data_IF_573428233199
#
_entry.id   IF_573428233199
#
_cell.length_a   1.000
_cell.length_b   1.000
_cell.length_c   1.000
_cell.angle_alpha   90.00
_cell.angle_beta   90.00
_cell.angle_gamma   90.00
#
_symmetry.space_group_name_H-M   'P 1'
#
loop_
_entity.id
_entity.type
_entity.pdbx_description
1 polymer ?
#
# COMPACT_ATOMS: atom_id res chain seq x y z
N UNK A 1 -19.13 14.56 13.07
CA UNK A 1 -18.58 13.75 14.00
C UNK A 1 -17.84 12.43 12.93
N UNK A 2 -18.42 12.25 11.76
CA UNK A 2 -18.50 10.75 11.03
C UNK A 2 -17.06 11.21 10.12
N UNK A 3 -16.81 12.61 9.27
CA UNK A 3 -16.02 13.03 8.92
C UNK A 3 -14.57 12.39 9.30
N UNK A 4 -14.66 12.67 10.58
CA UNK A 4 -13.66 12.58 11.72
C UNK A 4 -12.77 11.04 11.80
N UNK A 5 -14.18 10.47 11.80
CA UNK A 5 -13.80 9.31 12.44
C UNK A 5 -13.56 8.40 11.22
N UNK A 6 -13.81 8.48 9.78
CA UNK A 6 -13.28 8.19 8.58
C UNK A 6 -11.72 8.41 8.40
N UNK A 7 -11.44 9.57 8.71
CA UNK A 7 -9.93 10.23 8.75
C UNK A 7 -9.64 9.24 9.35
N UNK A 8 -9.80 8.97 10.81
CA UNK A 8 -8.91 8.24 11.58
C UNK A 8 -8.77 6.90 11.04
N UNK A 9 -10.02 6.10 10.76
CA UNK A 9 -9.96 4.57 10.30
C UNK A 9 -9.20 4.54 9.22
N UNK A 10 -8.88 5.84 8.20
CA UNK A 10 -7.72 5.91 7.42
C UNK A 10 -6.43 5.97 7.42
N UNK A 11 -6.12 6.49 8.68
CA UNK A 11 -4.89 6.82 9.64
C UNK A 11 -4.53 5.56 9.92
N UNK A 12 -5.65 4.69 10.64
CA UNK A 12 -5.31 3.51 11.16
C UNK A 12 -4.83 2.24 10.03
N UNK A 13 -5.49 2.36 8.94
CA UNK A 13 -5.28 1.17 7.91
C UNK A 13 -3.42 1.80 6.91
N UNK A 14 -3.60 3.42 7.08
CA UNK A 14 -2.04 3.69 7.17
C UNK A 14 -1.05 3.16 8.08
N UNK A 15 -1.20 3.12 9.14
CA UNK A 15 -0.76 2.58 10.46
C UNK A 15 -0.40 0.87 10.26
N UNK A 16 -1.21 -0.23 9.43
CA UNK A 16 -1.10 -1.33 9.59
C UNK A 16 -0.10 -1.34 7.99
N UNK A 17 -0.08 -0.41 7.20
CA UNK A 17 0.62 -0.62 6.20
C UNK A 17 1.71 -0.46 6.50
N UNK A 18 2.11 0.68 7.23
CA UNK A 18 3.77 0.78 8.09
C UNK A 18 4.31 -0.49 9.19
N UNK A 19 3.60 -0.94 10.02
CA UNK A 19 3.70 -2.17 10.15
C UNK A 19 3.97 -2.84 9.68
N UNK A 20 3.21 -3.40 8.28
CA UNK A 20 3.93 -4.73 7.34
C UNK A 20 5.04 -4.22 6.93
N UNK A 21 5.16 -3.10 6.41
CA UNK A 21 6.29 -2.85 5.92
C UNK A 21 7.67 -3.18 6.52
N UNK A 22 7.34 -2.32 8.19
CA UNK A 22 8.39 -2.69 9.07
C UNK A 22 8.86 -4.13 9.19
N UNK A 23 7.59 -5.06 9.62
CA UNK A 23 7.99 -6.16 9.55
C UNK A 23 8.59 -7.26 8.11
N UNK A 24 8.37 -6.46 7.03
CA UNK A 24 8.91 -7.04 5.73
C UNK A 24 10.47 -7.17 5.78
N UNK A 25 10.67 -5.53 6.52
CA UNK A 25 12.26 -5.02 6.42
C UNK A 25 13.46 -5.50 7.47
N UNK A 26 12.56 -6.37 8.76
CA UNK A 26 13.15 -6.89 9.93
C UNK A 26 14.58 -7.31 9.57
N UNK A 27 14.71 -8.30 8.26
CA UNK A 27 15.54 -9.10 8.03
C UNK A 27 16.35 -8.67 7.24
N UNK A 28 16.60 -6.75 6.94
CA UNK A 28 16.82 -6.59 6.07
C UNK A 28 15.67 -6.08 4.79
N UNK A 29 16.19 -5.36 3.72
CA UNK A 29 15.50 -4.57 2.66
C UNK A 29 15.25 -5.27 2.08
N UNK A 30 16.47 -6.91 1.82
CA UNK A 30 15.87 -7.76 0.23
C UNK A 30 14.56 -8.68 0.93
N UNK A 31 13.82 -8.69 2.02
CA UNK A 31 12.92 -8.93 2.24
C UNK A 31 11.64 -8.65 1.19
N UNK A 32 12.06 -7.12 1.12
CA UNK A 32 10.80 -6.70 0.42
C UNK A 32 11.42 -6.47 -1.16
N UNK A 33 12.34 -6.95 -1.80
CA UNK A 33 13.13 -6.66 -2.74
C UNK A 33 11.81 -6.31 -4.05
N UNK A 34 11.05 -7.38 -4.40
CA UNK A 34 9.86 -7.44 -5.13
C UNK A 34 8.97 -5.95 -5.39
N UNK A 35 9.19 -5.10 -4.33
CA UNK A 35 9.01 -3.93 -4.47
C UNK A 35 9.44 -2.41 -5.18
N UNK A 36 11.14 -3.18 -4.75
CA UNK A 36 11.80 -2.14 -6.18
C UNK A 36 11.60 -2.00 -7.35
N UNK A 37 12.52 -1.51 -8.18
CA UNK A 37 12.50 -1.58 -9.88
C UNK A 37 13.39 -2.78 -10.37
N UNK A 38 12.94 -3.29 -11.20
CA UNK A 38 13.31 -4.14 -12.15
C UNK A 38 14.70 -4.54 -11.65
N UNK A 39 15.99 -3.13 -12.00
CA UNK A 39 17.19 -2.95 -12.06
C UNK A 39 17.81 -3.25 -10.59
N UNK A 40 17.17 -3.15 -9.72
CA UNK A 40 17.22 -3.58 -8.09
C UNK A 40 17.33 -4.98 -8.04
N UNK A 41 16.18 -5.30 -8.76
CA UNK A 41 16.13 -6.99 -8.53
C UNK A 41 16.58 -7.47 -8.54
N UNK A 42 17.04 -7.30 -10.25
CA UNK A 42 18.49 -7.98 -11.08
C UNK A 42 19.58 -7.73 -10.37
N UNK A 43 19.73 -6.50 -9.81
CA UNK A 43 21.13 -6.61 -9.19
C UNK A 43 21.27 -7.35 -7.87
N UNK A 44 20.06 -7.87 -6.76
CA UNK A 44 19.85 -8.23 -6.04
C UNK A 44 20.24 -10.19 -6.35
N UNK A 45 19.54 -10.25 -7.28
CA UNK A 45 19.89 -11.85 -8.08
C UNK A 45 21.33 -11.89 -8.40
N UNK A 46 22.33 -10.38 -9.34
CA UNK A 46 23.56 -10.66 -9.58
C UNK A 46 24.55 -11.25 -8.70
N UNK A 47 24.27 -10.45 -7.20
CA UNK A 47 24.87 -10.18 -6.42
C UNK A 47 24.85 -11.77 -5.18
N UNK A 48 23.53 -12.73 -5.81
CA UNK A 48 23.09 -13.78 -5.06
C UNK A 48 22.38 -13.50 -3.34
N UNK A 49 21.86 -12.27 -2.96
CA UNK A 49 21.54 -11.89 -1.91
C UNK A 49 19.67 -12.33 -2.07
N UNK A 50 19.40 -12.97 -3.15
CA UNK A 50 18.19 -13.76 -3.45
C UNK A 50 18.33 -14.44 -4.71
N UNK A 51 16.61 -14.95 -5.13
CA UNK A 51 16.84 -15.79 -6.35
C UNK A 51 15.22 -14.86 -7.15
N UNK A 52 15.17 -15.29 -8.75
CA UNK A 52 13.91 -14.65 -8.97
C UNK A 52 12.66 -15.31 -8.01
N UNK A 53 12.87 -16.60 -8.35
CA UNK A 53 11.67 -17.45 -7.78
C UNK A 53 11.11 -17.09 -6.03
N UNK A 54 12.50 -16.64 -5.47
CA UNK A 54 11.99 -16.03 -4.09
C UNK A 54 11.08 -14.99 -4.14
N UNK A 55 11.95 -13.83 -4.98
CA UNK A 55 11.31 -12.62 -5.17
C UNK A 55 9.74 -12.70 -5.83
N UNK A 56 9.37 -13.48 -6.77
CA UNK A 56 8.37 -13.89 -6.71
C UNK A 56 6.75 -14.38 -6.20
N UNK A 57 7.69 -15.36 -5.37
CA UNK A 57 6.95 -15.75 -4.08
C UNK A 57 6.64 -15.00 -2.91
N UNK A 58 7.56 -14.02 -2.54
CA UNK A 58 7.09 -12.89 -1.73
C UNK A 58 6.55 -11.78 -2.31
N UNK A 59 6.06 -11.28 -3.43
CA UNK A 59 5.32 -10.73 -4.06
C UNK A 59 3.78 -11.33 -4.19
N UNK A 60 3.86 -12.54 -4.21
CA UNK A 60 2.56 -13.52 -4.47
C UNK A 60 2.16 -13.23 -2.91
N UNK A 61 3.12 -13.61 -2.32
CA UNK A 61 2.46 -13.86 -0.75
C UNK A 61 1.82 -12.68 -0.25
N UNK A 62 2.76 -11.32 -0.28
CA UNK A 62 2.06 -9.88 -0.07
C UNK A 62 1.67 -9.42 -0.69
N UNK A 63 0.86 -9.59 -1.75
CA UNK A 63 -0.53 -9.49 -2.77
C UNK A 63 -1.35 -10.28 -2.05
N UNK A 64 -1.33 -11.37 -1.78
CA UNK A 64 -2.69 -12.53 -1.15
C UNK A 64 -2.79 -12.54 0.31
N UNK A 65 -1.97 -11.73 1.17
CA UNK A 65 -2.30 -11.30 2.47
C UNK A 65 -2.64 -10.19 2.56
N UNK A 66 -2.26 -9.03 2.25
CA UNK A 66 -2.24 -7.30 2.22
C UNK A 66 -3.42 -7.29 1.54
N UNK A 67 -3.65 -7.35 0.32
CA UNK A 67 -4.85 -6.83 -0.72
C UNK A 67 -6.09 -7.57 0.27
N UNK A 68 -6.38 -8.65 0.40
CA UNK A 68 -7.27 -9.16 1.27
C UNK A 68 -7.58 -8.40 2.27
N UNK A 69 -5.90 -7.99 3.06
CA UNK A 69 -6.77 -7.84 4.71
C UNK A 69 -7.01 -6.16 4.33
N UNK A 70 -6.57 -4.96 3.53
CA UNK A 70 -6.67 -4.18 3.47
C UNK A 70 -8.13 -3.80 2.98
N UNK A 71 -8.72 -4.83 2.00
CA UNK A 71 -9.85 -5.09 1.82
C UNK A 71 -11.10 -4.62 2.79
N UNK A 72 -10.91 -5.85 3.28
CA UNK A 72 -11.61 -6.55 4.71
C UNK A 72 -12.01 -5.68 6.05
N UNK A 73 -10.47 -4.83 5.68
CA UNK A 73 -10.56 -3.66 6.61
C UNK A 73 -11.60 -2.19 6.58
N UNK A 74 -11.80 -1.74 5.51
CA UNK A 74 -12.05 -0.73 4.87
C UNK A 74 -13.80 -1.54 4.82
N UNK A 75 -13.72 -2.54 4.31
CA UNK A 75 -15.71 -2.78 4.58
C UNK A 75 -15.83 -2.68 5.77
N UNK A 76 -15.34 -3.55 7.03
CA UNK A 76 -16.14 -3.85 8.03
C UNK A 76 -15.72 -2.33 8.89
N UNK A 77 -14.66 -1.36 8.50
CA UNK A 77 -15.30 0.59 9.08
C UNK A 77 -16.19 0.84 8.46
N UNK A 78 -16.75 0.62 7.03
CA UNK A 78 -17.64 1.68 6.15
C UNK A 78 -18.78 1.03 6.54
N UNK A 79 -18.91 -0.71 6.75
CA UNK A 79 -20.16 -1.17 6.67
C UNK A 79 -20.65 -2.30 7.44
N UNK A 80 -19.59 -2.49 8.50
CA UNK A 80 -19.73 -2.37 9.70
C UNK A 80 -20.06 -1.68 11.23
N UNK A 81 -18.57 -1.01 10.96
CA UNK A 81 -18.81 0.01 11.97
C UNK A 81 -19.60 1.10 12.07
N UNK A 82 -19.47 2.21 10.22
CA UNK A 82 -20.23 3.51 10.09
C UNK A 82 -21.28 3.01 9.87
N UNK A 83 -21.91 1.75 9.39
CA UNK A 83 -23.12 1.57 9.32
C UNK A 83 -23.89 2.20 7.59
N UNK A 84 -22.99 2.67 6.56
CA UNK A 84 -23.16 2.81 5.19
C UNK A 84 -23.94 2.07 4.88
N UNK A 85 -24.92 3.25 3.97
CA UNK A 85 -26.28 2.66 3.25
C UNK A 85 -26.21 2.73 1.59
N UNK A 86 -26.26 1.94 0.62
CA UNK A 86 -26.00 2.59 -0.80
C UNK A 86 -24.76 3.15 -1.01
N UNK A 87 -24.80 3.30 -2.74
CA UNK A 87 -23.23 3.41 -3.43
C UNK A 87 -23.01 4.85 -2.43
N UNK A 88 -23.35 5.99 -2.99
CA UNK A 88 -22.69 7.15 -2.30
C UNK A 88 -22.11 7.50 -1.04
N UNK A 89 -23.10 6.49 0.05
CA UNK A 89 -22.35 6.58 1.57
C UNK A 89 -21.35 5.83 1.83
N UNK A 90 -21.11 4.41 1.26
CA UNK A 90 -20.16 4.02 0.83
C UNK A 90 -18.62 4.21 -0.18
N UNK A 91 -19.59 4.89 -1.34
CA UNK A 91 -18.32 5.43 -1.78
C UNK A 91 -17.41 6.51 -1.84
N UNK A 92 -17.55 7.58 -0.56
CA UNK A 92 -17.04 8.80 -0.52
C UNK A 92 -16.27 8.05 1.04
N UNK A 93 -16.99 7.15 1.47
CA UNK A 93 -16.06 6.53 2.90
C UNK A 93 -14.66 6.09 2.46
N UNK A 94 -15.04 5.03 1.40
CA UNK A 94 -13.95 3.76 0.73
C UNK A 94 -13.03 4.86 0.50
N UNK A 95 -13.17 5.76 -0.15
CA UNK A 95 -12.28 6.94 -1.09
C UNK A 95 -11.49 8.00 0.08
N UNK A 96 -12.10 8.20 1.09
CA UNK A 96 -10.88 8.85 2.04
C UNK A 96 -10.32 7.76 2.68
N UNK A 97 -11.17 7.18 3.28
CA UNK A 97 -9.84 5.77 4.19
C UNK A 97 -8.64 5.56 3.26
N UNK A 98 -9.53 4.83 2.36
CA UNK A 98 -7.86 4.56 1.09
C UNK A 98 -7.19 5.64 0.50
N UNK A 99 -7.61 7.03 0.85
CA UNK A 99 -6.88 8.38 0.30
C UNK A 99 -6.38 8.43 1.34
N UNK A 100 -6.58 8.70 2.77
CA UNK A 100 -5.99 9.25 3.50
C UNK A 100 -4.60 8.09 3.64
N UNK A 101 -4.73 6.58 3.58
CA UNK A 101 -4.16 5.56 3.41
C UNK A 101 -2.67 5.74 2.77
N UNK A 102 -3.24 6.42 1.20
CA UNK A 102 -2.47 6.66 0.43
C UNK A 102 -1.46 7.47 0.58
N UNK A 103 -2.25 9.09 0.90
CA UNK A 103 -0.97 9.77 1.11
C UNK A 103 -0.07 9.51 2.44
N UNK A 104 -0.25 8.87 3.69
CA UNK A 104 0.70 8.37 4.77
C UNK A 104 1.34 7.31 3.90
N UNK A 105 1.20 6.76 3.10
CA UNK A 105 2.18 5.58 2.48
C UNK A 105 3.20 6.62 1.28
N UNK A 106 2.50 7.73 0.53
CA UNK A 106 3.42 8.50 -0.08
C UNK A 106 4.50 9.31 0.92
N UNK A 107 3.76 9.71 1.66
CA UNK A 107 4.57 10.55 2.68
C UNK A 107 5.63 10.56 3.87
N UNK A 108 4.87 9.36 4.51
CA UNK A 108 5.86 8.36 5.20
C UNK A 108 6.90 7.62 4.99
N UNK A 109 6.46 6.44 4.23
CA UNK A 109 6.73 5.13 3.73
C UNK A 109 7.88 5.90 2.31
N UNK A 110 7.00 6.35 1.60
CA UNK A 110 7.99 6.30 0.43
C UNK A 110 8.81 7.82 0.51
N UNK A 111 8.15 8.67 0.87
CA UNK A 111 9.45 10.41 0.78
C UNK A 111 10.59 10.12 2.27
N UNK A 112 9.69 9.92 3.12
CA UNK A 112 10.09 9.88 4.27
C UNK A 112 11.18 8.75 4.74
N UNK A 113 10.68 7.43 4.76
CA UNK A 113 11.62 6.60 5.20
C UNK A 113 12.33 5.69 4.31
N UNK A 114 11.79 5.56 2.88
CA UNK A 114 12.93 5.02 1.97
C UNK A 114 13.27 6.22 0.83
N UNK A 115 12.98 7.14 1.11
CA UNK A 115 14.35 8.52 0.48
C UNK A 115 14.77 8.69 1.81
N UNK A 116 14.68 8.91 2.86
CA UNK A 116 15.75 9.69 3.76
C UNK A 116 16.45 8.82 5.03
N UNK A 117 16.16 7.26 4.61
CA UNK A 117 16.52 6.56 5.71
C UNK A 117 17.64 5.82 4.83
N UNK A 118 18.46 4.97 5.80
CA UNK A 118 18.82 3.69 5.01
C UNK A 118 18.41 2.41 5.44
N UNK A 119 16.99 2.32 6.04
CA UNK A 119 16.51 1.05 6.25
C UNK A 119 15.96 0.51 5.48
N UNK A 120 15.70 0.95 4.10
CA UNK A 120 15.54 0.44 2.57
C UNK A 120 17.09 0.51 1.76
N UNK A 121 17.93 0.36 2.30
CA UNK A 121 18.74 0.51 1.43
C UNK A 121 19.38 -1.00 1.56
N UNK A 122 19.78 -1.48 0.34
CA UNK A 122 20.19 -2.69 0.10
C UNK A 122 21.49 -2.72 -0.75
N UNK A 123 22.62 -3.75 0.24
CA UNK A 123 24.31 -3.55 0.21
C UNK A 123 24.33 -4.15 -1.38
N UNK A 124 25.30 -3.22 -1.80
CA UNK A 124 25.68 -3.63 -3.32
C UNK A 124 24.62 -2.67 -4.77
N UNK A 125 23.27 -2.12 -3.64
CA UNK A 125 23.18 -1.07 -4.89
C UNK A 125 22.29 0.52 -4.59
N UNK A 126 23.43 1.20 -3.31
CA UNK A 126 23.50 1.70 -3.33
C UNK A 126 23.74 2.90 -4.60
N UNK A 127 24.50 2.42 -5.30
CA UNK A 127 24.36 3.34 -6.76
C UNK A 127 23.11 3.59 -7.48
N UNK A 128 21.94 2.68 -7.19
CA UNK A 128 20.92 2.87 -8.18
C UNK A 128 19.76 3.53 -7.13
N UNK A 129 19.78 4.62 -6.32
CA UNK A 129 19.50 5.68 -5.25
C UNK A 129 18.88 6.45 -6.51
N UNK A 130 18.29 7.03 -6.48
CA UNK A 130 17.13 7.02 -5.32
C UNK A 130 15.94 6.00 -6.08
N UNK A 131 15.48 4.95 -4.95
CA UNK A 131 15.11 3.75 -5.36
C UNK A 131 13.53 4.00 -6.08
N UNK A 132 13.13 5.36 -5.68
CA UNK A 132 11.79 5.78 -6.01
C UNK A 132 12.11 7.03 -7.08
N UNK A 133 11.97 6.77 -8.45
CA UNK A 133 12.15 7.99 -9.46
C UNK A 133 10.95 8.59 -9.69
N UNK A 134 11.32 10.05 -10.16
CA UNK A 134 9.98 11.02 -10.36
C UNK A 134 8.98 10.17 -10.97
N UNK A 135 9.42 9.10 -12.20
CA UNK A 135 8.29 8.94 -13.07
C UNK A 135 7.48 7.60 -12.00
N UNK A 136 8.09 6.80 -10.87
CA UNK A 136 7.21 6.34 -10.23
C UNK A 136 6.51 7.02 -8.91
N UNK A 137 7.63 7.86 -8.57
CA UNK A 137 6.18 9.38 -7.36
C UNK A 137 5.19 9.35 -8.54
N UNK A 138 5.21 9.85 -10.15
CA UNK A 138 3.86 10.20 -11.08
C UNK A 138 2.81 9.26 -11.01
N UNK A 139 3.50 8.02 -11.34
CA UNK A 139 2.37 6.76 -11.27
C UNK A 139 1.69 6.34 -9.98
N UNK A 140 2.54 6.29 -9.25
CA UNK A 140 1.85 6.47 -7.78
C UNK A 140 1.03 6.79 -7.59
N UNK A 141 1.46 8.72 -7.54
CA UNK A 141 0.11 9.75 -7.51
C UNK A 141 -1.20 9.51 -8.13
N UNK A 142 -1.45 9.29 -9.75
CA UNK A 142 -2.22 8.74 -10.71
C UNK A 142 -2.98 7.73 -10.03
N UNK A 143 -2.59 6.67 -9.93
CA UNK A 143 -3.05 5.41 -9.04
C UNK A 143 -3.67 5.60 -7.83
N UNK A 144 -3.10 6.41 -6.51
CA UNK A 144 -3.20 6.59 -5.40
C UNK A 144 -4.51 8.23 -5.59
N UNK A 145 -5.26 8.78 -6.87
CA UNK A 145 -6.06 9.30 -7.27
C UNK A 145 -7.40 8.36 -7.67
N UNK A 146 -6.60 8.76 -9.03
CA UNK A 146 -7.88 7.77 -10.22
C UNK A 146 -8.15 6.04 -9.59
N UNK A 147 -7.22 5.65 -9.58
CA UNK A 147 -7.12 3.90 -9.17
C UNK A 147 -7.94 3.76 -7.54
N UNK A 148 -7.79 4.93 -7.00
CA UNK A 148 -8.06 4.94 -5.55
C UNK A 148 -10.04 5.09 -5.73
N UNK A 149 -10.31 5.99 -6.22
CA UNK A 149 -11.44 6.14 -6.83
C UNK A 149 -12.12 5.13 -7.29
N UNK A 150 -11.91 4.52 -8.46
CA UNK A 150 -12.44 2.95 -9.15
C UNK A 150 -12.73 1.98 -8.33
N UNK A 151 -11.51 1.79 -7.41
CA UNK A 151 -11.53 0.49 -6.11
C UNK A 151 -12.52 1.20 -5.45
N UNK A 152 -12.70 2.15 -4.83
CA UNK A 152 -13.93 2.78 -4.00
C UNK A 152 -15.04 2.38 -4.82
N UNK A 153 -15.49 2.68 -5.89
CA UNK A 153 -16.91 2.69 -6.68
C UNK A 153 -16.87 1.30 -6.86
N UNK A 154 -16.15 0.40 -7.29
CA UNK A 154 -16.43 -1.03 -7.68
C UNK A 154 -16.64 -1.20 -6.17
N UNK A 155 -16.35 -1.75 -4.96
CA UNK A 155 -16.47 -1.69 -3.65
C UNK A 155 -17.87 -1.23 -3.27
N UNK A 156 -17.26 -0.14 -3.39
CA UNK A 156 -18.84 -0.01 -3.17
C UNK A 156 -20.70 -0.04 -4.09
N UNK A 157 -20.14 -0.31 -5.10
CA UNK A 157 -21.05 -1.25 -6.05
C UNK A 157 -21.26 -2.26 -5.88
N UNK A 158 -20.61 -3.52 -5.45
CA UNK A 158 -20.60 -4.30 -4.77
C UNK A 158 -21.12 -5.05 -3.35
N UNK A 159 -20.60 -3.94 -2.87
CA UNK A 159 -21.76 -3.76 -1.20
C UNK A 159 -22.99 -3.68 -1.25
N UNK A 160 -23.77 -2.74 -2.47
CA UNK A 160 -24.76 -2.64 -2.54
C UNK A 160 -26.14 -3.52 -2.81
N UNK A 161 -25.14 -4.77 -3.31
CA UNK A 161 -26.10 -6.21 -3.53
C UNK A 161 -26.33 -6.85 -1.94
N UNK A 162 -25.04 -6.83 -1.06
CA UNK A 162 -25.15 -7.14 0.08
C UNK A 162 -25.87 -6.47 1.04
N UNK A 163 -26.05 -5.45 1.05
CA UNK A 163 -25.96 -4.14 1.71
C UNK A 163 -27.09 -2.81 1.58
N UNK A 164 -28.41 -4.28 1.86
CA UNK A 164 -29.60 -3.44 1.51
C UNK A 164 -30.14 -2.33 2.76
#
# INVERSE_FOLDING_TARGET
MMILQVILEGIGLGVLLVIVCAIGIRKGAVGMVHLYSPEVQDRCVTLRLTTREKIKRNALVFKAVCVPGYIAYVLVCVYAVNGARGFLAGFWQLLVILSVMNLMDRFLVDDYWVGHTNAWTIPGTEDLKPYITTKDKVKKWLFGTVGMAVISAVLAAIMMIFVR
#
